data_IF_796653554020
#
_entry.id   IF_796653554020
#
_cell.length_a   1.000
_cell.length_b   1.000
_cell.length_c   1.000
_cell.angle_alpha   90.00
_cell.angle_beta   90.00
_cell.angle_gamma   90.00
#
_symmetry.space_group_name_H-M   'P 1'
#
loop_
_entity.id
_entity.type
_entity.pdbx_description
1 polymer ?
#
# COMPACT_ATOMS: atom_id res chain seq x y z
N UNK A 1 -3.22 2.03 1.23
CA UNK A 1 -2.61 0.66 0.59
C UNK A 1 -0.91 -0.09 0.48
N UNK A 2 -0.62 -0.78 0.53
CA UNK A 2 0.58 -1.39 0.28
C UNK A 2 0.97 -2.35 -0.82
N UNK A 3 1.60 -1.50 -1.82
CA UNK A 3 1.74 -2.05 -3.15
C UNK A 3 2.96 -3.00 -3.03
N UNK A 4 2.70 -4.25 -3.08
CA UNK A 4 4.09 -4.69 -3.26
C UNK A 4 5.05 -4.77 -4.36
N UNK A 5 4.04 -4.91 -5.42
CA UNK A 5 4.34 -4.35 -7.12
C UNK A 5 3.25 -3.53 -7.68
N UNK A 6 3.45 -3.02 -8.73
CA UNK A 6 2.85 -1.81 -9.22
C UNK A 6 4.07 -2.30 -11.09
N UNK A 7 3.15 -3.24 -11.95
CA UNK A 7 3.28 -3.60 -13.62
C UNK A 7 2.62 -3.20 -14.26
N UNK A 8 3.29 -3.19 -15.38
CA UNK A 8 3.28 -2.90 -16.61
C UNK A 8 2.33 -0.98 -16.39
N UNK A 9 2.76 -0.52 -15.65
CA UNK A 9 2.71 1.30 -15.99
C UNK A 9 1.19 1.45 -14.77
N UNK A 10 1.02 0.59 -13.90
CA UNK A 10 -0.50 1.05 -12.78
C UNK A 10 0.29 1.99 -11.76
N UNK A 11 -0.44 2.46 -11.59
CA UNK A 11 -0.40 4.09 -10.88
C UNK A 11 -1.48 4.12 -9.45
N UNK A 12 -1.11 4.79 -8.51
CA UNK A 12 -1.64 4.41 -7.46
C UNK A 12 -2.46 5.60 -7.42
N UNK A 13 -4.00 5.97 -6.46
CA UNK A 13 -4.56 7.23 -6.64
C UNK A 13 -3.77 8.19 -5.66
N UNK A 14 -3.60 9.19 -6.59
CA UNK A 14 -2.72 10.47 -6.07
C UNK A 14 -3.35 11.62 -6.97
N UNK A 15 -2.98 12.86 -6.12
CA UNK A 15 -4.06 14.27 -6.23
C UNK A 15 -3.09 15.03 -7.02
N UNK A 16 -1.95 14.61 -7.35
CA UNK A 16 -1.20 15.71 -7.97
C UNK A 16 -0.11 14.68 -8.82
N UNK A 17 -0.26 13.15 -9.25
CA UNK A 17 0.27 12.14 -9.78
C UNK A 17 1.51 12.31 -9.28
N UNK A 18 2.24 13.02 -8.28
CA UNK A 18 3.59 13.10 -7.50
C UNK A 18 3.79 12.45 -6.01
N UNK A 19 4.76 11.89 -5.91
CA UNK A 19 5.03 11.09 -4.17
C UNK A 19 5.06 12.53 -3.31
N UNK A 20 4.06 12.63 -2.15
CA UNK A 20 4.18 12.78 -0.93
C UNK A 20 5.98 12.74 -0.29
N UNK A 21 6.02 11.58 -0.49
CA UNK A 21 7.37 11.16 0.40
C UNK A 21 7.94 9.29 -0.06
N UNK A 22 9.08 9.34 0.73
CA UNK A 22 9.67 8.12 0.76
C UNK A 22 9.55 7.71 2.08
N UNK A 23 9.46 6.50 2.48
CA UNK A 23 9.57 5.65 3.54
C UNK A 23 10.03 4.61 4.09
N UNK A 24 11.32 4.30 5.06
CA UNK A 24 11.89 3.31 5.00
C UNK A 24 10.84 2.26 5.87
N UNK A 25 10.29 1.49 5.87
CA UNK A 25 9.39 0.44 6.34
C UNK A 25 9.87 -1.16 6.32
N UNK A 26 9.82 -2.05 7.63
CA UNK A 26 9.85 -3.31 6.65
C UNK A 26 10.99 -3.77 6.22
N UNK A 27 12.31 -3.07 5.77
CA UNK A 27 13.46 -3.29 5.29
C UNK A 27 12.76 -2.93 3.63
N UNK A 28 11.93 -1.76 3.44
CA UNK A 28 11.84 -1.96 1.75
C UNK A 28 11.97 -0.50 1.79
N UNK A 29 12.04 0.02 0.70
CA UNK A 29 11.60 1.66 0.44
C UNK A 29 10.22 1.79 -0.36
N UNK A 30 9.55 2.31 0.43
CA UNK A 30 8.01 2.94 -0.45
C UNK A 30 8.45 4.86 -0.77
N UNK A 31 7.47 4.69 -1.95
CA UNK A 31 7.18 6.11 -2.61
C UNK A 31 6.04 6.16 -2.19
N UNK A 32 5.40 6.77 -1.62
CA UNK A 32 4.12 7.04 -0.59
C UNK A 32 3.34 8.08 -1.19
N UNK A 33 2.17 7.65 -1.91
CA UNK A 33 1.34 8.74 -2.68
C UNK A 33 -0.03 8.88 -1.81
N UNK A 34 -1.11 10.24 -2.09
CA UNK A 34 -2.18 10.58 -1.31
C UNK A 34 -3.21 11.32 -2.31
N UNK A 35 -3.81 10.84 -2.38
CA UNK A 35 -5.11 11.41 -3.29
C UNK A 35 -6.71 10.89 -2.60
N UNK A 36 -7.64 11.29 -3.30
CA UNK A 36 -9.08 11.42 -2.79
C UNK A 36 -9.89 10.50 -3.54
N UNK A 37 -10.62 9.31 -3.05
CA UNK A 37 -11.40 8.69 -3.45
C UNK A 37 -13.07 8.78 -3.53
N UNK A 38 -13.80 9.15 -3.78
CA UNK A 38 -15.22 9.57 -3.08
C UNK A 38 -14.73 10.62 -1.72
N UNK A 39 -15.49 9.57 -0.92
CA UNK A 39 -15.24 10.41 0.08
C UNK A 39 -13.91 10.13 1.17
N UNK A 40 -13.37 9.35 0.73
CA UNK A 40 -11.93 8.59 1.10
C UNK A 40 -10.82 9.26 0.74
N UNK A 41 -10.04 9.75 1.56
CA UNK A 41 -8.68 9.95 1.51
C UNK A 41 -7.95 8.33 1.49
N UNK A 42 -7.22 8.21 0.45
CA UNK A 42 -6.25 6.92 0.17
C UNK A 42 -4.71 7.10 0.24
N UNK A 43 -4.01 6.76 1.17
CA UNK A 43 -2.82 6.52 0.95
C UNK A 43 -2.30 5.22 0.69
N UNK A 44 -1.09 5.33 -0.51
CA UNK A 44 -0.80 4.17 -0.83
C UNK A 44 0.52 3.90 -1.01
N UNK A 45 1.61 3.37 -0.34
CA UNK A 45 2.34 3.09 -0.31
C UNK A 45 3.17 2.01 -1.01
N UNK A 46 4.31 2.92 -2.22
CA UNK A 46 4.38 1.66 -3.66
C UNK A 46 5.82 1.45 -3.39
N UNK A 47 6.06 0.10 -3.15
CA UNK A 47 7.39 -0.37 -3.01
C UNK A 47 8.70 0.09 -4.09
N UNK A 48 9.40 0.44 -4.31
CA UNK A 48 10.26 1.08 -4.89
C UNK A 48 10.89 0.09 -6.37
N UNK A 49 10.57 -1.04 -5.67
CA UNK A 49 11.63 -2.53 -6.20
C UNK A 49 10.26 -3.47 -5.93
N UNK A 50 9.72 -4.23 -7.11
CA UNK A 50 8.71 -5.04 -6.63
C UNK A 50 8.93 -6.50 -5.57
N UNK A 51 8.42 -6.70 -4.68
CA UNK A 51 8.69 -7.67 -3.57
C UNK A 51 7.71 -9.14 -3.92
N UNK A 52 8.06 -10.02 -4.20
CA UNK A 52 7.47 -11.08 -4.10
C UNK A 52 7.68 -11.70 -3.15
N UNK A 53 8.33 -11.30 -2.18
CA UNK A 53 7.72 -12.15 -0.74
C UNK A 53 8.02 -11.00 0.63
N UNK A 54 7.39 -10.76 0.98
CA UNK A 54 7.06 -9.64 2.47
C UNK A 54 6.38 -9.97 3.45
N UNK A 55 7.82 -10.02 4.22
CA UNK A 55 7.24 -10.06 5.78
C UNK A 55 7.29 -8.57 6.94
N UNK A 56 6.57 -8.13 7.19
CA UNK A 56 6.29 -6.81 8.37
C UNK A 56 4.92 -6.74 9.04
N UNK A 57 5.55 -5.67 10.01
CA UNK A 57 4.16 -5.68 11.23
C UNK A 57 3.38 -4.46 10.58
N UNK A 58 2.14 -4.48 9.56
CA UNK A 58 1.10 -3.57 8.97
C UNK A 58 0.82 -2.53 9.84
N UNK A 59 1.11 -2.73 11.55
CA UNK A 59 0.81 -1.26 12.02
C UNK A 59 1.75 -0.71 11.76
N UNK A 60 3.24 -0.55 10.87
CA UNK A 60 4.31 0.21 11.07
C UNK A 60 4.08 1.25 10.17
N UNK A 61 3.15 0.87 9.31
CA UNK A 61 2.24 1.43 8.31
C UNK A 61 1.48 2.64 8.63
N UNK A 62 0.77 2.61 9.43
CA UNK A 62 -0.55 3.15 10.27
C UNK A 62 0.48 4.52 11.05
N UNK A 63 1.18 3.53 11.90
CA UNK A 63 2.34 4.56 12.43
C UNK A 63 2.47 5.71 11.79
N UNK A 64 3.27 5.30 10.83
CA UNK A 64 4.00 6.29 10.06
C UNK A 64 2.79 7.37 9.68
N UNK A 65 1.70 6.99 9.04
CA UNK A 65 0.71 7.98 8.63
C UNK A 65 0.11 8.75 9.62
N UNK A 66 0.22 8.42 11.08
CA UNK A 66 -0.20 8.97 12.21
C UNK A 66 0.80 10.05 12.45
N UNK A 67 2.30 9.48 12.72
CA UNK A 67 3.27 10.43 13.07
C UNK A 67 3.63 12.05 11.79
N UNK A 68 3.57 11.43 10.44
CA UNK A 68 3.76 12.38 9.31
C UNK A 68 2.43 12.75 8.57
N UNK A 69 1.63 12.25 8.30
CA UNK A 69 0.68 12.55 7.52
C UNK A 69 -0.98 12.91 8.20
N UNK A 70 -0.57 13.09 9.49
CA UNK A 70 -1.88 13.78 10.20
C UNK A 70 -3.37 12.84 10.18
N UNK A 71 -2.88 11.31 10.15
CA UNK A 71 -3.74 10.68 10.53
C UNK A 71 -4.18 10.44 12.17
N UNK A 72 -5.77 10.30 12.38
CA UNK A 72 -5.99 10.45 13.59
C UNK A 72 -5.52 8.72 13.56
N UNK A 73 -5.18 8.73 15.22
CA UNK A 73 -5.23 7.39 15.90
C UNK A 73 -6.09 7.00 16.38
N UNK A 74 -7.15 8.07 16.81
CA UNK A 74 -8.73 7.49 17.35
C UNK A 74 -9.74 6.28 16.30
N UNK A 75 -8.87 6.57 15.19
CA UNK A 75 -9.66 5.45 13.94
C UNK A 75 -9.92 4.33 14.55
N UNK A 76 -10.82 3.47 13.51
CA UNK A 76 -10.93 1.80 13.50
C UNK A 76 -10.62 1.25 12.16
N UNK A 77 -9.89 0.05 12.75
CA UNK A 77 -9.33 -1.11 11.40
C UNK A 77 -10.88 -1.66 11.11
N UNK A 78 -11.51 -1.29 9.80
CA UNK A 78 -12.83 -2.16 9.77
C UNK A 78 -12.65 -3.12 8.81
N UNK A 79 -11.00 -3.06 8.17
CA UNK A 79 -10.72 -4.61 7.68
C UNK A 79 -9.96 -4.68 7.00
N UNK A 80 -8.62 -5.57 6.77
CA UNK A 80 -7.77 -6.32 5.87
C UNK A 80 -8.07 -7.06 4.72
N UNK A 81 -7.45 -6.35 3.72
CA UNK A 81 -7.73 -7.59 2.45
C UNK A 81 -5.91 -7.16 1.88
N UNK A 82 -5.72 -8.56 1.09
CA UNK A 82 -4.39 -9.03 -0.08
C UNK A 82 -5.22 -9.23 -1.13
N UNK A 83 -5.01 -8.55 -2.29
CA UNK A 83 -4.99 -9.00 -3.61
C UNK A 83 -4.39 -8.29 -4.64
N UNK A 84 -5.04 -8.81 -5.65
CA UNK A 84 -4.23 -7.66 -7.08
C UNK A 84 -5.76 -7.19 -7.56
N UNK A 85 -5.21 -5.93 -8.39
CA UNK A 85 -5.77 -5.16 -9.08
C UNK A 85 -5.62 -5.04 -10.78
N UNK A 86 -5.94 -5.75 -11.77
CA UNK A 86 -5.58 -6.13 -12.77
C UNK A 86 -6.42 -4.74 -13.16
N UNK A 87 -5.56 -4.06 -14.76
CA UNK A 87 -6.01 -2.56 -15.13
C UNK A 87 -6.35 -3.46 -16.89
N UNK A 88 -5.35 -4.11 -17.16
CA UNK A 88 -5.27 -4.64 -18.69
C UNK A 88 -4.40 -5.82 -18.75
N UNK A 89 -4.65 -6.52 -19.51
CA UNK A 89 -3.43 -7.75 -19.88
C UNK A 89 -4.36 -9.17 -20.44
N UNK A 90 -3.41 -10.54 -21.01
CA UNK A 90 -4.15 -11.40 -21.24
C UNK A 90 -3.32 -12.97 -20.75
N UNK A 91 -4.36 -13.43 -20.43
CA UNK A 91 -3.39 -15.11 -20.13
C UNK A 91 -2.60 -14.75 -18.45
N UNK A 92 -2.64 -14.06 -18.44
CA UNK A 92 -2.56 -13.65 -16.30
C UNK A 92 -2.77 -14.63 -15.44
N UNK A 93 -2.06 -14.60 -14.78
CA UNK A 93 -2.12 -15.67 -13.19
C UNK A 93 -1.14 -15.17 -12.28
N UNK A 94 -1.82 -14.69 -10.62
CA UNK A 94 -1.46 -14.32 -10.17
C UNK A 94 -1.39 -15.75 -9.21
N UNK A 95 -0.28 -16.10 -8.37
CA UNK A 95 -0.38 -17.51 -7.51
C UNK A 95 0.37 -16.43 -6.02
N UNK A 96 -0.77 -17.02 -5.02
CA UNK A 96 -0.05 -16.45 -3.89
C UNK A 96 0.48 -18.02 -3.45
N UNK A 97 1.52 -18.42 -2.98
CA UNK A 97 1.60 -19.65 -2.47
C UNK A 97 1.29 -19.30 -1.07
N UNK A 98 1.69 -18.24 -0.09
CA UNK A 98 1.24 -18.18 1.33
C UNK A 98 1.06 -16.79 1.64
N UNK A 99 -0.38 -16.62 2.47
CA UNK A 99 -0.55 -15.18 2.98
C UNK A 99 -1.35 -15.55 4.39
N UNK A 100 -0.58 -14.84 5.55
CA UNK A 100 -1.16 -14.78 6.53
C UNK A 100 -0.97 -12.92 7.49
N UNK A 101 -2.06 -12.83 7.71
CA UNK A 101 -2.56 -11.78 8.78
C UNK A 101 -3.11 -12.09 10.08
N UNK A 102 -2.41 -11.54 10.92
CA UNK A 102 -3.06 -11.72 12.11
C UNK A 102 -2.86 -10.23 12.97
N UNK A 103 -3.94 -10.07 14.12
CA UNK A 103 -4.43 -8.87 14.48
C UNK A 103 -4.45 -9.35 15.87
N UNK A 104 -3.14 -8.85 16.50
CA UNK A 104 -2.96 -8.91 18.04
C UNK A 104 -2.84 -8.00 19.03
#
# INVERSE_FOLDING_TARGET
MIWLGALGGAGPISSTGSPIATAWIANTSWTLFKGVNSSWTVFSFVAQSQQTSFNGDVLDFFKYLIQNQGMPSSQYLSGVAAGTEPFSGSGAQLTTSNDVITIN
#
